data_IF_452131963799
#
_entry.id   IF_452131963799
#
_cell.length_a   1.000
_cell.length_b   1.000
_cell.length_c   1.000
_cell.angle_alpha   90.00
_cell.angle_beta   90.00
_cell.angle_gamma   90.00
#
_symmetry.space_group_name_H-M   'P 1'
#
loop_
_entity.id
_entity.type
_entity.pdbx_description
1 polymer ?
#
# COMPACT_ATOMS: atom_id res chain seq x y z
N UNK A 1 5.39 21.73 7.70
CA UNK A 1 4.84 20.30 7.00
C UNK A 1 3.57 19.99 6.98
N UNK A 2 2.76 19.42 6.28
CA UNK A 2 1.16 18.91 6.37
C UNK A 2 1.33 18.10 6.63
N UNK A 3 0.65 17.78 7.99
CA UNK A 3 0.43 15.97 8.35
C UNK A 3 -0.79 15.26 7.82
N UNK A 4 -0.10 14.26 6.58
CA UNK A 4 -0.92 14.01 5.85
C UNK A 4 -1.40 12.49 6.72
N UNK A 5 -2.72 11.90 7.09
CA UNK A 5 -3.04 10.96 7.59
C UNK A 5 -3.46 9.93 6.44
N UNK A 6 -3.03 8.80 6.98
CA UNK A 6 -2.98 7.51 6.01
C UNK A 6 -3.92 6.22 6.75
N UNK A 7 -4.85 5.77 6.62
CA UNK A 7 -5.18 4.70 6.94
C UNK A 7 -5.81 3.63 6.37
N UNK A 8 -5.43 2.48 7.16
CA UNK A 8 -5.51 0.78 6.30
C UNK A 8 -7.05 0.72 6.54
N UNK A 9 -7.55 0.73 5.82
CA UNK A 9 -9.54 0.03 5.83
C UNK A 9 -9.64 -1.26 5.71
N UNK A 10 -8.99 -1.91 5.18
CA UNK A 10 -8.95 -3.22 4.78
C UNK A 10 -7.95 -4.11 4.17
N UNK A 11 -7.58 -5.12 3.81
CA UNK A 11 -6.40 -5.74 3.67
C UNK A 11 -6.93 -7.75 3.37
N UNK A 12 -5.90 -8.08 2.49
CA UNK A 12 -5.60 -9.26 1.98
C UNK A 12 -4.81 -10.24 2.17
N UNK A 13 -4.36 -11.18 2.73
CA UNK A 13 -3.53 -12.01 3.53
C UNK A 13 -3.46 -12.76 1.72
N UNK A 14 -2.32 -13.01 1.40
CA UNK A 14 -1.52 -14.03 0.33
C UNK A 14 -1.59 -15.42 0.79
N UNK A 15 -2.08 -16.01 -0.29
CA UNK A 15 -2.28 -17.48 -0.15
C UNK A 15 -1.13 -18.59 -0.54
N UNK A 16 0.00 -17.72 -1.19
CA UNK A 16 0.82 -17.92 -1.73
C UNK A 16 1.96 -18.29 -0.53
N UNK A 17 2.15 -16.87 -0.12
CA UNK A 17 2.97 -16.38 1.50
C UNK A 17 2.82 -16.24 2.72
N UNK A 18 1.31 -16.15 3.03
CA UNK A 18 0.82 -15.79 4.19
C UNK A 18 1.03 -14.38 4.71
N UNK A 19 1.36 -13.18 3.50
CA UNK A 19 1.78 -11.74 3.97
C UNK A 19 0.47 -11.29 3.90
N UNK A 20 0.42 -10.21 4.47
CA UNK A 20 -0.61 -8.97 4.76
C UNK A 20 -0.97 -8.46 3.79
N UNK A 21 -1.38 -7.62 3.19
CA UNK A 21 -1.21 -5.98 2.43
C UNK A 21 -2.87 -5.26 2.78
N UNK A 22 -2.37 -4.32 2.68
CA UNK A 22 -3.74 -3.63 2.49
C UNK A 22 -4.26 -3.22 1.24
N UNK A 23 -5.55 -2.76 0.60
CA UNK A 23 -6.10 -3.39 -0.23
C UNK A 23 -7.58 -1.97 -0.40
N UNK A 24 -7.94 -1.20 0.80
CA UNK A 24 -8.31 -0.32 0.90
C UNK A 24 -7.50 0.79 1.81
N UNK A 25 -7.33 2.08 1.62
CA UNK A 25 -7.14 3.02 1.96
C UNK A 25 -8.00 4.23 1.97
N UNK A 26 -7.86 5.16 3.65
CA UNK A 26 -8.15 6.76 3.42
C UNK A 26 -7.28 7.87 3.53
N UNK A 27 -7.28 8.46 2.88
CA UNK A 27 -6.27 9.39 2.94
C UNK A 27 -6.99 10.80 3.37
N UNK A 28 -6.00 11.22 4.16
CA UNK A 28 -7.14 12.69 4.80
C UNK A 28 -6.16 13.80 5.14
N UNK A 29 -6.10 14.89 4.71
CA UNK A 29 -5.44 16.07 5.27
C UNK A 29 -6.37 17.41 5.49
N UNK A 30 -6.45 18.26 6.45
CA UNK A 30 -6.77 19.24 6.73
C UNK A 30 -7.02 20.54 5.86
N UNK A 31 -5.63 20.88 5.82
CA UNK A 31 -5.90 22.35 5.12
C UNK A 31 -6.40 22.32 3.31
N UNK A 32 -6.62 21.50 2.87
CA UNK A 32 -6.99 21.21 2.05
C UNK A 32 -8.06 20.22 1.62
N UNK A 33 -8.66 20.01 2.89
CA UNK A 33 -10.22 19.56 3.21
C UNK A 33 -10.03 17.73 2.57
N UNK A 34 -8.96 17.79 2.35
CA UNK A 34 -8.61 16.45 1.73
C UNK A 34 -9.64 15.00 2.60
N UNK A 35 -10.13 14.66 1.78
CA UNK A 35 -10.93 13.04 1.98
C UNK A 35 -10.37 11.92 1.33
N UNK A 36 -9.83 11.10 0.72
CA UNK A 36 -9.76 10.13 -0.25
C UNK A 36 -9.97 8.85 -0.11
N UNK A 37 -10.75 7.93 -0.73
CA UNK A 37 -10.75 6.46 -0.53
C UNK A 37 -10.05 5.62 -1.83
N UNK A 38 -9.00 5.22 -1.30
CA UNK A 38 -8.08 4.31 -2.29
C UNK A 38 -8.52 3.20 -2.24
N UNK A 39 -8.56 2.40 -3.38
CA UNK A 39 -9.23 1.14 -3.69
C UNK A 39 -8.43 0.23 -4.20
N UNK A 40 -8.26 -0.88 -4.23
CA UNK A 40 -6.94 -1.62 -5.23
C UNK A 40 -8.70 -2.52 -5.91
N UNK A 41 -7.66 -2.29 -7.50
CA UNK A 41 -8.46 -2.79 -8.20
C UNK A 41 -8.61 -4.63 -7.92
N UNK A 42 -7.73 -5.27 -7.72
CA UNK A 42 -7.76 -6.92 -7.59
C UNK A 42 -7.09 -6.79 -6.27
N UNK A 43 -7.23 -7.89 -5.51
CA UNK A 43 -6.48 -7.86 -3.89
C UNK A 43 -5.27 -8.48 -4.45
N UNK A 44 -5.34 -9.88 -5.00
CA UNK A 44 -4.53 -10.94 -5.34
C UNK A 44 -3.20 -10.00 -6.50
N UNK A 45 -2.72 -9.31 -5.87
CA UNK A 45 -1.68 -8.19 -6.78
C UNK A 45 0.09 -8.83 -6.07
N UNK A 46 0.08 -9.79 -5.47
CA UNK A 46 1.36 -10.61 -4.49
C UNK A 46 2.68 -10.36 -6.30
N UNK A 47 3.95 -10.00 -6.15
CA UNK A 47 4.65 -10.51 -6.89
C UNK A 47 5.77 -10.97 -5.66
N UNK A 48 6.01 -12.18 -6.15
CA UNK A 48 7.12 -13.04 -5.56
C UNK A 48 8.51 -13.30 -6.52
N UNK A 49 9.39 -12.59 -5.99
CA UNK A 49 10.49 -12.23 -6.53
C UNK A 49 11.36 -13.55 -6.60
N UNK A 50 11.37 -13.71 -5.44
CA UNK A 50 12.34 -14.82 -5.13
C UNK A 50 11.47 -16.09 -4.15
N UNK A 51 11.20 -17.00 -4.19
CA UNK A 51 11.18 -18.06 -2.82
C UNK A 51 12.20 -19.12 -2.81
N UNK A 52 13.34 -18.73 -1.99
CA UNK A 52 14.28 -20.33 -1.45
C UNK A 52 13.65 -21.21 -0.54
N UNK A 53 14.14 -22.02 0.26
CA UNK A 53 13.91 -22.66 1.65
C UNK A 53 13.95 -21.90 2.77
N UNK A 54 15.06 -20.81 2.87
CA UNK A 54 15.47 -19.92 3.88
C UNK A 54 14.83 -18.21 3.25
N UNK A 55 14.39 -17.94 2.93
CA UNK A 55 13.57 -16.99 2.47
C UNK A 55 13.06 -16.77 1.32
N UNK A 56 11.67 -15.64 1.63
CA UNK A 56 10.80 -15.52 0.71
C UNK A 56 11.26 -13.67 0.54
N UNK A 57 11.22 -13.79 -0.77
CA UNK A 57 10.63 -12.11 -1.09
C UNK A 57 9.79 -12.14 -1.61
N UNK A 58 8.74 -11.43 -1.58
CA UNK A 58 7.23 -10.73 -2.01
C UNK A 58 6.75 -9.03 -1.79
N UNK A 59 6.31 -8.60 -2.58
CA UNK A 59 6.08 -7.35 -2.78
C UNK A 59 4.37 -7.27 -3.23
N UNK A 60 3.82 -6.50 -2.95
CA UNK A 60 2.18 -6.04 -3.53
C UNK A 60 2.19 -5.01 -4.46
N UNK A 61 1.80 -4.96 -5.75
CA UNK A 61 2.01 -3.40 -6.94
C UNK A 61 0.99 -4.46 -7.35
N UNK A 62 -0.48 -3.20 -6.87
CA UNK A 62 -1.65 -3.13 -7.80
C UNK A 62 -2.29 -1.49 -8.02
N UNK A 63 -2.56 -1.94 -9.03
CA UNK A 63 -4.02 -1.06 -9.40
C UNK A 63 -4.68 -0.63 -8.82
N UNK A 64 -4.97 0.89 -8.14
CA UNK A 64 -5.97 1.50 -7.33
C UNK A 64 -6.99 2.45 -8.38
N UNK A 65 -8.01 2.64 -7.64
CA UNK A 65 -8.80 3.72 -8.11
C UNK A 65 -9.35 4.51 -6.46
N UNK A 66 -9.09 5.57 -7.32
CA UNK A 66 -9.09 6.90 -6.33
C UNK A 66 -10.22 7.79 -6.23
N UNK A 67 -11.24 8.05 -4.86
CA UNK A 67 -12.43 8.39 -5.34
C UNK A 67 -12.62 9.31 -3.82
N UNK A 68 -12.78 10.64 -3.74
CA UNK A 68 -13.11 11.52 -2.28
C UNK A 68 -12.84 13.25 -3.41
N UNK A 69 -12.82 13.67 -2.19
CA UNK A 69 -13.12 14.92 -2.06
C UNK A 69 -11.37 15.98 -1.78
N UNK A 70 -10.97 17.04 -2.79
CA UNK A 70 -10.42 17.65 -2.61
C UNK A 70 -10.60 19.70 -2.41
N UNK A 71 -10.55 20.11 -1.44
CA UNK A 71 -11.06 21.87 -1.55
C UNK A 71 -12.71 21.59 -1.43
N UNK A 72 -13.30 20.75 -1.17
CA UNK A 72 -14.88 20.98 -1.50
C UNK A 72 -14.83 20.16 -2.31
N UNK A 73 -14.50 20.13 -3.69
CA UNK A 73 -14.41 19.32 -5.13
C UNK A 73 -14.53 17.88 -5.20
N UNK A 74 -15.24 16.91 -5.64
CA UNK A 74 -15.43 15.87 -6.10
C UNK A 74 -14.06 14.98 -6.77
N UNK A 75 -13.17 14.16 -6.53
CA UNK A 75 -12.26 13.79 -7.34
C UNK A 75 -12.08 12.74 -7.83
N UNK A 76 -11.64 12.41 -8.88
CA UNK A 76 -11.63 10.82 -9.10
C UNK A 76 -10.46 10.22 -9.93
N UNK A 77 -10.10 9.82 -9.65
CA UNK A 77 -8.27 9.16 -10.55
C UNK A 77 -8.19 7.66 -10.04
N UNK A 78 -7.04 7.08 -10.84
CA UNK A 78 -6.28 5.96 -10.97
C UNK A 78 -5.16 6.08 -10.60
N UNK A 79 -4.28 5.02 -10.13
CA UNK A 79 -2.86 4.92 -9.76
C UNK A 79 -2.58 3.29 -9.23
N UNK A 80 -1.34 3.54 -8.76
CA UNK A 80 -0.93 2.42 -8.35
C UNK A 80 -0.27 2.32 -6.52
N UNK A 81 -0.45 1.32 -6.08
CA UNK A 81 0.75 1.44 -4.59
C UNK A 81 1.09 0.35 -4.38
N UNK A 82 2.37 0.11 -3.98
CA UNK A 82 3.32 -0.39 -3.47
C UNK A 82 3.57 -1.08 -2.16
N UNK A 83 3.64 -1.95 -1.44
CA UNK A 83 3.77 -2.73 -0.41
C UNK A 83 4.77 -3.80 -0.14
N UNK A 84 6.06 -2.96 0.28
CA UNK A 84 6.87 -3.91 0.91
C UNK A 84 6.68 -4.46 2.27
N UNK A 85 6.89 -5.86 2.28
CA UNK A 85 6.90 -6.19 3.61
C UNK A 85 8.53 -7.01 3.75
N UNK A 86 8.86 -6.14 4.84
CA UNK A 86 10.63 -6.49 5.41
C UNK A 86 10.38 -8.08 5.94
N UNK A 87 10.92 -8.85 5.60
CA UNK A 87 11.35 -10.13 6.92
C UNK A 87 11.47 -9.77 7.65
N UNK A 88 10.56 -10.58 9.07
CA UNK A 88 10.57 -10.49 10.33
C UNK A 88 12.20 -11.38 10.82
N UNK A 89 12.73 -9.88 11.16
CA UNK A 89 14.34 -10.10 11.84
C UNK A 89 15.29 -8.96 10.81
N UNK A 90 14.81 -8.31 9.51
CA UNK A 90 15.73 -7.73 9.11
C UNK A 90 16.15 -6.14 9.74
N UNK A 91 17.15 -5.41 10.02
CA UNK A 91 16.74 -3.87 10.86
C UNK A 91 15.96 -2.92 9.34
N UNK A 92 15.12 -1.96 9.74
CA UNK A 92 14.87 -1.28 9.01
C UNK A 92 15.61 -0.20 7.81
N UNK A 93 16.81 -0.66 8.32
CA UNK A 93 17.66 0.04 7.41
C UNK A 93 18.39 -0.73 6.30
N UNK A 94 18.15 -0.32 5.00
CA UNK A 94 18.69 -0.76 3.35
C UNK A 94 20.16 -0.62 3.73
N UNK A 95 21.45 -1.35 3.75
CA UNK A 95 22.12 -1.30 4.21
C UNK A 95 22.67 -0.46 2.85
N UNK A 96 23.59 0.80 3.17
CA UNK A 96 24.28 1.51 2.25
C UNK A 96 25.08 1.11 1.73
N UNK A 97 24.31 0.73 0.09
CA UNK A 97 25.76 0.06 -0.78
C UNK A 97 26.79 1.33 -0.37
N UNK A 98 27.89 1.32 -0.10
CA UNK A 98 29.03 1.98 -0.75
C UNK A 98 29.72 1.20 -2.23
#
# INVERSE_FOLDING_TARGET
TQDIALERMDSWVSTQTGNEYGVLWRVREETHDLDLEIRARYSEQEIIVFQVPEATFAFWEGGTTVSGHLDGEAVTGTGYAELVQFPAGMPAEAPHLQ
#
